data_IF_607033932457
#
_entry.id   IF_607033932457
#
_cell.length_a   1.000
_cell.length_b   1.000
_cell.length_c   1.000
_cell.angle_alpha   90.00
_cell.angle_beta   90.00
_cell.angle_gamma   90.00
#
_symmetry.space_group_name_H-M   'P 1'
#
loop_
_entity.id
_entity.type
_entity.pdbx_description
1 polymer ?
#
# COMPACT_ATOMS: atom_id res chain seq x y z
N UNK A 1 34.65 13.36 12.79
CA UNK A 1 33.31 13.81 12.72
C UNK A 1 32.33 12.92 12.43
N UNK A 2 31.24 13.01 13.50
CA UNK A 2 30.44 11.83 12.96
C UNK A 2 29.23 11.75 11.86
N UNK A 3 29.51 10.86 10.85
CA UNK A 3 28.06 11.11 9.58
C UNK A 3 27.14 10.95 10.56
N UNK A 4 26.16 11.46 10.56
CA UNK A 4 24.92 11.30 10.60
C UNK A 4 24.35 10.98 9.45
N UNK A 5 23.94 9.24 9.00
CA UNK A 5 23.21 8.95 8.06
C UNK A 5 21.96 9.24 8.64
N UNK A 6 21.22 10.14 7.52
CA UNK A 6 19.52 10.37 7.48
C UNK A 6 18.71 9.42 7.17
N UNK A 7 18.34 8.46 7.87
CA UNK A 7 17.55 7.26 7.18
C UNK A 7 16.25 7.83 6.40
N UNK A 8 16.21 8.05 5.50
CA UNK A 8 15.33 8.20 4.61
C UNK A 8 14.17 6.71 4.82
N UNK A 9 13.14 7.30 5.26
CA UNK A 9 11.76 6.99 5.85
C UNK A 9 10.89 6.97 4.61
N UNK A 10 10.75 6.21 3.36
CA UNK A 10 9.85 6.17 2.52
C UNK A 10 8.08 6.18 2.98
N UNK A 11 7.37 6.44 3.54
CA UNK A 11 5.98 6.59 3.52
C UNK A 11 5.66 6.27 2.32
N UNK A 12 4.72 4.77 2.24
CA UNK A 12 3.85 4.29 1.56
C UNK A 12 2.51 4.52 1.70
N UNK A 13 1.88 5.16 0.70
CA UNK A 13 0.40 5.17 0.37
C UNK A 13 -0.23 3.90 -0.32
N UNK A 14 -1.36 3.69 0.12
CA UNK A 14 -1.80 2.19 -0.94
C UNK A 14 -3.36 2.74 -0.47
N UNK A 15 -3.90 2.45 -1.68
CA UNK A 15 -5.80 2.11 -1.52
C UNK A 15 -6.11 0.53 -1.60
N UNK A 16 -6.56 -0.08 -1.04
CA UNK A 16 -7.11 -1.06 -0.45
C UNK A 16 -8.62 -1.94 -0.96
N UNK A 17 -8.77 -2.46 -1.97
CA UNK A 17 -10.08 -3.29 -2.40
C UNK A 17 -10.84 -4.20 -1.75
N UNK A 18 -11.27 -4.54 -1.41
CA UNK A 18 -11.81 -5.87 -0.80
C UNK A 18 -13.28 -6.32 -1.32
N UNK A 19 -13.33 -7.07 -1.50
CA UNK A 19 -15.03 -7.63 -2.52
C UNK A 19 -15.42 -8.75 -2.46
N UNK A 20 -16.19 -9.20 -1.99
CA UNK A 20 -17.32 -10.58 -1.58
C UNK A 20 -17.07 -11.28 -0.47
N UNK A 21 -16.78 -10.09 0.71
CA UNK A 21 -16.17 -10.67 1.73
C UNK A 21 -17.36 -10.55 3.28
N UNK A 22 -17.96 -11.19 3.84
CA UNK A 22 -18.28 -11.03 5.22
C UNK A 22 -17.98 -10.09 6.27
N UNK A 23 -19.01 -8.67 6.72
CA UNK A 23 -18.83 -8.05 7.72
C UNK A 23 -17.87 -8.88 8.99
N UNK A 24 -18.11 -9.40 9.28
CA UNK A 24 -17.21 -10.60 10.46
C UNK A 24 -15.80 -10.83 10.12
N UNK A 25 -15.27 -10.43 8.84
CA UNK A 25 -13.86 -11.14 8.32
C UNK A 25 -13.64 -10.15 8.31
N UNK A 26 -13.95 -8.82 8.09
CA UNK A 26 -13.83 -6.91 7.92
C UNK A 26 -13.00 -6.60 9.57
N UNK A 27 -14.14 -6.71 10.08
CA UNK A 27 -13.93 -6.41 11.63
C UNK A 27 -12.74 -6.77 12.60
N UNK A 28 -11.82 -8.45 11.80
CA UNK A 28 -11.17 -9.00 12.47
C UNK A 28 -9.48 -8.06 11.88
N UNK A 29 -9.79 -7.47 10.92
CA UNK A 29 -8.68 -6.85 10.12
C UNK A 29 -8.35 -5.48 10.51
N UNK A 30 -9.54 -5.21 11.26
CA UNK A 30 -9.28 -3.37 12.10
C UNK A 30 -8.66 -2.64 11.34
N UNK A 31 -9.59 -2.47 10.45
CA UNK A 31 -8.92 -1.65 9.22
C UNK A 31 -10.16 -0.77 9.05
N UNK A 32 -10.01 0.82 8.92
CA UNK A 32 -10.82 2.10 8.77
C UNK A 32 -11.30 1.78 7.33
N UNK A 33 -12.44 1.94 6.89
CA UNK A 33 -12.74 2.30 5.47
C UNK A 33 -14.12 2.44 5.29
N UNK A 34 -14.31 2.39 3.97
CA UNK A 34 -15.75 2.77 3.61
C UNK A 34 -16.11 1.87 3.02
N UNK A 35 -17.65 1.48 2.86
CA UNK A 35 -18.19 0.24 1.93
C UNK A 35 -18.96 0.79 0.65
N UNK A 36 -18.49 0.90 -0.68
CA UNK A 36 -18.64 1.29 -1.75
C UNK A 36 -19.92 0.07 -1.87
N UNK A 37 -21.42 1.15 -1.86
CA UNK A 37 -22.42 0.34 -2.25
C UNK A 37 -22.52 0.37 -4.01
N UNK A 38 -22.58 -0.65 -4.86
CA UNK A 38 -22.94 -1.32 -5.76
C UNK A 38 -22.37 -2.47 -6.50
N UNK A 39 -21.05 -2.92 -5.85
CA UNK A 39 -19.96 -3.97 -6.57
C UNK A 39 -19.80 -5.12 -4.88
N UNK A 40 -20.42 -4.53 -4.17
CA UNK A 40 -19.88 -5.11 -2.90
C UNK A 40 -18.53 -4.79 -1.93
N UNK A 41 -18.11 -3.69 -2.58
CA UNK A 41 -16.91 -3.65 -2.29
C UNK A 41 -16.67 -3.24 -1.05
N UNK A 42 -15.53 -3.03 -0.09
CA UNK A 42 -14.82 -2.32 1.07
C UNK A 42 -13.83 -1.47 0.38
N UNK A 43 -13.81 -0.09 0.39
CA UNK A 43 -12.43 0.67 0.37
C UNK A 43 -11.50 0.64 1.82
N UNK A 44 -10.54 1.07 1.67
CA UNK A 44 -9.52 2.03 2.47
C UNK A 44 -8.40 2.51 2.01
N UNK A 45 -7.62 3.28 2.70
CA UNK A 45 -6.51 4.00 2.48
C UNK A 45 -5.53 3.66 3.57
N UNK A 46 -4.80 2.66 3.30
CA UNK A 46 -3.41 2.66 4.07
C UNK A 46 -2.36 3.44 3.99
N UNK A 47 -1.69 3.69 5.31
CA UNK A 47 0.14 4.09 5.26
C UNK A 47 0.68 2.98 5.94
N UNK A 48 2.17 2.86 5.46
CA UNK A 48 2.97 2.57 5.68
C UNK A 48 4.28 2.70 5.68
N UNK A 49 5.06 2.38 6.71
CA UNK A 49 6.45 3.22 7.08
C UNK A 49 7.13 3.00 6.06
N UNK A 50 7.28 1.39 5.15
CA UNK A 50 8.16 0.83 4.49
C UNK A 50 7.52 -0.30 3.69
N UNK A 51 7.89 -0.40 2.46
CA UNK A 51 7.42 -1.68 1.35
C UNK A 51 7.77 -3.49 2.09
N UNK A 52 8.10 -3.72 3.42
CA UNK A 52 8.34 -4.74 3.95
C UNK A 52 7.06 -4.93 4.76
N UNK A 53 6.44 -3.63 5.04
CA UNK A 53 5.12 -3.72 6.41
C UNK A 53 4.26 -4.03 4.86
N UNK A 54 4.14 -3.39 3.83
CA UNK A 54 2.83 -3.32 2.74
C UNK A 54 3.01 -4.93 2.46
N UNK A 55 4.05 -5.64 2.26
CA UNK A 55 4.20 -7.14 1.74
C UNK A 55 3.51 -8.14 3.21
N UNK A 56 4.05 -7.65 4.14
CA UNK A 56 3.40 -8.37 5.25
C UNK A 56 1.96 -8.58 5.73
N UNK A 57 1.70 -7.41 5.36
CA UNK A 57 -0.21 -7.07 5.44
C UNK A 57 -0.65 -8.18 4.22
N UNK A 58 -0.05 -7.98 2.97
CA UNK A 58 -0.56 -8.70 1.51
C UNK A 58 -0.40 -10.05 2.31
N UNK A 59 0.43 -10.45 2.80
CA UNK A 59 0.19 -12.02 2.93
C UNK A 59 -0.31 -12.40 4.34
N UNK A 60 -0.73 -11.42 5.40
CA UNK A 60 -2.19 -11.52 6.09
C UNK A 60 -3.08 -11.48 5.91
N UNK A 61 -3.29 -10.80 4.58
CA UNK A 61 -4.73 -10.54 3.64
C UNK A 61 -4.45 -12.01 2.80
N UNK A 62 -3.73 -12.26 2.14
CA UNK A 62 -4.04 -13.72 1.22
C UNK A 62 -4.40 -14.84 2.49
N UNK A 63 -4.25 -15.10 3.76
CA UNK A 63 -4.03 -15.86 4.59
C UNK A 63 -5.88 -16.09 4.82
N UNK A 64 -6.11 -14.45 5.04
CA UNK A 64 -7.57 -14.66 5.59
C UNK A 64 -8.50 -14.15 4.83
N UNK A 65 -8.35 -13.72 3.77
CA UNK A 65 -9.27 -14.33 2.76
C UNK A 65 -9.32 -14.85 1.18
N UNK A 66 -7.78 -14.87 0.73
CA UNK A 66 -7.49 -15.27 -0.24
C UNK A 66 -6.79 -13.95 -1.22
N UNK A 67 -6.03 -14.69 -2.41
CA UNK A 67 -5.39 -13.55 -2.83
C UNK A 67 -6.53 -13.39 -3.71
N UNK A 68 -7.24 -13.64 -4.57
CA UNK A 68 -8.64 -13.49 -5.10
C UNK A 68 -10.01 -12.11 -5.14
N UNK A 69 -9.34 -11.91 -3.71
CA UNK A 69 -10.37 -11.14 -2.82
C UNK A 69 -10.46 -9.78 -2.54
N UNK A 70 -8.96 -9.26 -2.81
CA UNK A 70 -8.53 -8.00 -2.46
C UNK A 70 -7.27 -7.49 -3.78
N UNK A 71 -7.77 -5.88 -3.56
CA UNK A 71 -6.10 -5.15 -4.83
C UNK A 71 -5.75 -4.33 -3.68
N UNK A 72 -4.29 -4.07 -3.73
CA UNK A 72 -3.76 -3.30 -2.76
C UNK A 72 -2.96 -2.37 -4.23
N UNK A 73 -3.10 -1.52 -4.14
CA UNK A 73 -2.88 -0.01 -5.35
C UNK A 73 -2.15 0.99 -4.63
N UNK A 74 -1.01 1.26 -5.11
CA UNK A 74 0.21 1.72 -4.38
C UNK A 74 -0.41 3.27 -4.80
N UNK A 75 -0.71 4.37 -4.09
CA UNK A 75 -1.26 5.42 -4.66
C UNK A 75 -0.27 6.64 -4.63
N UNK A 76 0.95 6.57 -3.68
CA UNK A 76 1.79 7.12 -3.39
C UNK A 76 3.19 6.53 -2.32
N UNK A 77 4.72 7.24 -2.64
CA UNK A 77 5.28 7.52 -2.15
C UNK A 77 5.98 8.78 -1.26
N UNK A 78 5.56 8.83 -0.16
CA UNK A 78 6.30 10.21 0.64
C UNK A 78 7.74 10.02 1.25
N UNK A 79 8.26 10.61 0.29
CA UNK A 79 10.13 10.63 0.77
C UNK A 79 9.79 11.81 2.45
N UNK A 80 9.65 11.06 3.89
CA UNK A 80 9.84 11.81 4.51
C UNK A 80 11.24 12.01 5.02
N UNK A 81 11.53 13.53 4.07
CA UNK A 81 12.49 14.21 3.92
C UNK A 81 13.18 14.09 5.95
N UNK A 82 14.31 13.92 6.27
CA UNK A 82 15.70 14.44 5.54
C UNK A 82 16.15 14.07 4.00
N UNK A 83 15.66 14.83 3.77
CA UNK A 83 16.82 14.83 1.88
C UNK A 83 17.37 14.23 1.14
N UNK A 84 16.97 13.85 0.39
CA UNK A 84 17.23 14.54 -1.36
C UNK A 84 16.65 13.38 -2.38
N UNK A 85 15.90 14.22 -3.25
CA UNK A 85 14.87 13.46 -4.19
C UNK A 85 15.81 13.06 -5.27
N UNK A 86 17.34 13.07 -5.73
CA UNK A 86 17.97 12.72 -7.06
C UNK A 86 18.59 10.95 -7.16
N UNK A 87 17.76 10.00 -6.17
CA UNK A 87 18.11 8.92 -6.50
C UNK A 87 17.15 8.27 -6.74
N UNK A 88 15.70 8.36 -6.60
CA UNK A 88 14.68 7.58 -7.02
C UNK A 88 14.43 7.87 -8.51
N UNK A 89 14.63 8.48 -9.47
CA UNK A 89 14.61 8.72 -10.58
C UNK A 89 14.70 7.50 -11.79
N UNK A 90 15.66 6.47 -11.52
CA UNK A 90 16.03 5.16 -12.14
C UNK A 90 15.06 4.14 -12.13
N UNK A 91 14.30 3.67 -11.00
CA UNK A 91 13.99 2.31 -11.37
C UNK A 91 12.26 2.78 -12.28
N UNK A 92 11.47 3.72 -12.00
CA UNK A 92 10.11 4.01 -12.31
C UNK A 92 9.58 3.95 -13.93
N UNK A 93 11.21 4.95 -14.87
CA UNK A 93 10.75 4.93 -16.04
C UNK A 93 10.50 3.70 -16.76
N UNK A 94 10.98 2.47 -16.07
CA UNK A 94 10.73 0.94 -17.12
C UNK A 94 9.74 0.44 -17.53
N UNK A 95 8.39 0.55 -16.44
CA UNK A 95 7.43 0.11 -16.61
C UNK A 95 5.78 1.08 -17.44
N UNK A 96 6.31 2.35 -17.48
CA UNK A 96 4.81 2.97 -18.48
C UNK A 96 5.57 3.41 -19.63
N UNK A 97 5.93 1.81 -20.60
CA UNK A 97 5.65 1.96 -21.65
C UNK A 97 4.62 0.61 -22.50
N UNK A 98 3.13 1.12 -22.09
CA UNK A 98 2.48 0.69 -22.91
C UNK A 98 2.07 1.53 -23.98
N UNK A 99 2.31 1.06 -25.15
CA UNK A 99 2.15 1.79 -26.54
C UNK A 99 0.54 1.53 -26.75
N UNK A 100 -0.33 2.85 -27.12
CA UNK A 100 -1.14 2.88 -27.73
C UNK A 100 -1.72 2.53 -28.94
#
# INVERSE_FOLDING_TARGET
MPRITNKVVIGLKAVLIIWCIKEDILEKLTIEGHWAYGEYNFISILDFDNSRELEEFKEKLRHLIGDEKFKVYLVKYEAKNGIDLNDISNDFTVKMKHKL
#
